data_IF_605586966311
#
_entry.id   IF_605586966311
#
_cell.length_a   1.000
_cell.length_b   1.000
_cell.length_c   1.000
_cell.angle_alpha   90.00
_cell.angle_beta   90.00
_cell.angle_gamma   90.00
#
_symmetry.space_group_name_H-M   'P 1'
#
loop_
_entity.id
_entity.type
_entity.pdbx_description
1 polymer ?
#
# COMPACT_ATOMS: atom_id res chain seq x y z
N UNK A 1 -39.30 -47.87 -27.94
CA UNK A 1 -39.35 -46.49 -29.17
C UNK A 1 -37.34 -46.12 -29.02
N UNK A 2 -37.36 -46.84 -29.83
CA UNK A 2 -35.44 -46.71 -30.12
C UNK A 2 -35.27 -45.59 -31.30
N UNK A 3 -34.71 -44.50 -30.68
CA UNK A 3 -34.27 -43.60 -31.73
C UNK A 3 -32.93 -43.80 -32.16
N UNK A 4 -33.06 -44.51 -33.51
CA UNK A 4 -31.29 -44.27 -34.16
C UNK A 4 -30.51 -43.55 -34.46
N UNK A 5 -29.96 -43.10 -34.34
CA UNK A 5 -28.93 -41.79 -34.49
C UNK A 5 -27.93 -42.35 -35.52
N UNK A 6 -28.22 -42.17 -36.28
CA UNK A 6 -27.47 -41.76 -38.35
C UNK A 6 -26.15 -40.94 -37.58
N UNK A 7 -25.20 -41.62 -37.66
CA UNK A 7 -23.73 -41.18 -37.61
C UNK A 7 -23.31 -40.56 -39.05
N UNK A 8 -23.17 -39.53 -39.76
CA UNK A 8 -22.72 -39.12 -40.38
C UNK A 8 -20.98 -39.17 -40.77
N UNK A 9 -20.79 -39.62 -41.65
CA UNK A 9 -19.57 -40.10 -42.23
C UNK A 9 -19.49 -38.63 -43.35
N UNK A 10 -18.53 -37.81 -42.67
CA UNK A 10 -17.98 -36.83 -43.60
C UNK A 10 -16.73 -36.56 -43.38
N UNK A 11 -15.89 -37.20 -43.33
CA UNK A 11 -14.13 -37.07 -43.28
C UNK A 11 -14.05 -37.37 -45.04
N UNK A 12 -14.10 -36.57 -45.81
CA UNK A 12 -13.46 -36.99 -46.92
C UNK A 12 -12.25 -35.59 -47.11
N UNK A 13 -10.94 -36.17 -46.91
CA UNK A 13 -9.36 -36.18 -47.29
C UNK A 13 -9.46 -34.48 -47.98
N UNK A 14 -9.06 -33.65 -47.13
CA UNK A 14 -8.01 -32.52 -47.59
C UNK A 14 -6.13 -33.06 -47.60
N UNK A 15 -6.19 -34.51 -48.21
CA UNK A 15 -4.26 -34.64 -48.27
C UNK A 15 -3.70 -33.32 -49.12
N UNK A 16 -3.50 -31.96 -48.24
CA UNK A 16 -2.60 -31.29 -48.34
C UNK A 16 -1.01 -32.23 -48.67
N UNK A 17 -0.50 -31.83 -49.41
CA UNK A 17 0.86 -32.18 -49.87
C UNK A 17 1.40 -31.10 -49.42
N UNK A 18 1.81 -30.97 -48.40
CA UNK A 18 3.53 -30.70 -47.87
C UNK A 18 4.37 -31.19 -48.67
N UNK A 19 4.44 -29.97 -49.85
CA UNK A 19 5.74 -29.87 -50.70
C UNK A 19 6.54 -29.50 -49.49
N UNK A 20 7.49 -30.26 -49.29
CA UNK A 20 8.51 -30.57 -48.36
C UNK A 20 9.78 -29.37 -49.60
N UNK A 21 9.07 -27.75 -48.92
CA UNK A 21 10.62 -27.39 -49.59
C UNK A 21 11.87 -27.79 -48.31
N UNK A 22 12.55 -28.56 -48.90
CA UNK A 22 14.27 -28.42 -48.53
C UNK A 22 14.80 -27.19 -49.38
N UNK A 23 14.80 -26.16 -48.74
CA UNK A 23 15.54 -25.01 -49.25
C UNK A 23 16.54 -24.89 -48.16
N UNK A 24 17.65 -25.15 -48.45
CA UNK A 24 18.60 -25.00 -47.40
C UNK A 24 19.04 -23.43 -46.79
N UNK A 25 19.09 -23.00 -45.84
CA UNK A 25 18.76 -21.50 -45.04
C UNK A 25 20.15 -21.20 -45.71
N UNK A 26 19.80 -19.82 -46.38
CA UNK A 26 21.67 -18.92 -46.64
C UNK A 26 22.01 -18.55 -45.12
N UNK A 27 23.54 -18.80 -45.39
CA UNK A 27 24.20 -18.25 -44.26
C UNK A 27 23.60 -17.08 -44.01
N UNK A 28 23.14 -16.25 -44.61
CA UNK A 28 23.32 -14.58 -44.44
C UNK A 28 21.85 -14.93 -43.78
N UNK A 29 20.37 -15.50 -43.93
CA UNK A 29 19.52 -15.37 -43.44
C UNK A 29 19.69 -16.38 -41.92
N UNK A 30 20.49 -17.06 -41.50
CA UNK A 30 20.63 -17.10 -40.21
C UNK A 30 21.72 -16.07 -39.46
N UNK A 31 22.47 -15.33 -39.99
CA UNK A 31 22.87 -14.32 -39.53
C UNK A 31 21.84 -13.06 -39.01
N UNK A 32 20.91 -13.06 -40.54
CA UNK A 32 20.53 -12.18 -40.16
C UNK A 32 19.13 -12.29 -38.76
N UNK A 33 18.49 -13.60 -38.71
CA UNK A 33 17.53 -14.53 -37.97
C UNK A 33 18.38 -14.36 -36.57
N UNK A 34 19.63 -14.83 -36.10
CA UNK A 34 20.19 -14.55 -35.03
C UNK A 34 20.63 -13.08 -34.92
N UNK A 35 20.89 -12.26 -35.68
CA UNK A 35 20.63 -10.65 -35.32
C UNK A 35 19.74 -9.79 -34.52
N UNK A 36 18.69 -10.54 -35.17
CA UNK A 36 17.11 -10.06 -34.49
C UNK A 36 16.67 -10.60 -33.67
N UNK A 37 17.52 -12.03 -33.25
CA UNK A 37 17.01 -12.70 -32.22
C UNK A 37 17.83 -11.86 -30.87
N UNK A 38 19.01 -11.66 -31.27
CA UNK A 38 19.72 -11.17 -30.15
C UNK A 38 19.18 -9.73 -29.80
N UNK A 39 18.27 -8.88 -30.51
CA UNK A 39 18.19 -7.85 -30.28
C UNK A 39 16.94 -7.90 -29.24
N UNK A 40 16.01 -8.51 -29.88
CA UNK A 40 14.90 -9.04 -28.72
C UNK A 40 14.97 -9.80 -27.41
N UNK A 41 16.17 -10.37 -27.34
CA UNK A 41 16.51 -10.96 -26.19
C UNK A 41 17.35 -10.16 -25.35
N UNK A 42 18.21 -8.99 -25.79
CA UNK A 42 18.40 -7.82 -25.13
C UNK A 42 17.46 -6.69 -24.29
N UNK A 43 16.13 -6.53 -24.93
CA UNK A 43 15.03 -5.63 -24.98
C UNK A 43 14.20 -6.49 -24.26
N UNK A 44 13.56 -7.93 -23.89
CA UNK A 44 12.93 -8.26 -23.49
C UNK A 44 13.94 -8.59 -21.64
N UNK A 45 15.22 -9.11 -21.75
CA UNK A 45 15.52 -8.21 -20.11
C UNK A 45 15.87 -7.28 -19.90
N UNK A 46 15.77 -6.09 -21.03
CA UNK A 46 15.44 -4.91 -19.62
C UNK A 46 14.35 -4.32 -19.15
N UNK A 47 13.01 -5.07 -20.12
CA UNK A 47 11.60 -5.11 -19.42
C UNK A 47 11.67 -5.79 -18.23
N UNK A 48 12.19 -6.95 -18.06
CA UNK A 48 12.59 -8.07 -16.67
C UNK A 48 12.93 -7.26 -15.45
N UNK A 49 13.94 -6.46 -15.54
CA UNK A 49 14.39 -5.94 -14.90
C UNK A 49 13.80 -5.28 -14.63
N UNK A 50 13.05 -3.76 -14.96
CA UNK A 50 12.49 -2.89 -14.83
C UNK A 50 11.11 -3.07 -13.76
N UNK A 51 10.23 -4.65 -14.74
CA UNK A 51 9.10 -4.76 -13.58
C UNK A 51 9.51 -5.66 -12.26
N UNK A 52 10.58 -6.09 -12.12
CA UNK A 52 10.96 -7.05 -10.90
C UNK A 52 11.13 -5.35 -9.97
N UNK A 53 12.39 -4.39 -10.01
CA UNK A 53 12.42 -3.25 -9.37
C UNK A 53 10.75 -2.30 -9.21
N UNK A 54 10.20 -2.45 -10.24
CA UNK A 54 8.81 -1.43 -9.77
C UNK A 54 8.10 -2.82 -9.29
N UNK A 55 8.11 -3.75 -8.97
CA UNK A 55 7.68 -4.51 -8.25
C UNK A 55 7.77 -4.56 -6.66
N UNK A 56 9.09 -4.52 -6.19
CA UNK A 56 9.46 -3.82 -4.89
C UNK A 56 9.49 -3.13 -4.61
N UNK A 57 9.19 -2.08 -5.04
CA UNK A 57 9.02 -0.72 -4.88
C UNK A 57 7.21 -0.18 -4.40
N UNK A 58 6.76 -1.52 -5.46
CA UNK A 58 4.58 -1.11 -4.61
C UNK A 58 5.13 -2.44 -3.36
N UNK A 59 5.36 -3.11 -3.05
CA UNK A 59 5.47 -4.05 -2.25
C UNK A 59 5.93 -2.90 -0.77
N UNK A 60 6.98 -2.62 -0.81
CA UNK A 60 7.81 -2.00 0.34
C UNK A 60 6.50 -0.56 0.49
N UNK A 61 6.14 0.06 -0.63
CA UNK A 61 4.78 1.23 -0.46
C UNK A 61 3.92 0.54 0.28
N UNK A 62 3.16 -0.56 -0.40
CA UNK A 62 1.80 -1.21 0.44
C UNK A 62 2.31 -1.37 1.67
N UNK A 63 3.67 -2.16 2.20
CA UNK A 63 4.13 -2.31 3.70
C UNK A 63 3.78 -0.84 4.60
N UNK A 64 4.55 0.37 4.24
CA UNK A 64 4.24 1.23 4.52
C UNK A 64 3.17 1.92 4.86
N UNK A 65 1.88 2.06 3.88
CA UNK A 65 0.71 2.34 3.60
C UNK A 65 -0.25 1.43 4.54
N UNK A 66 0.07 0.56 4.56
CA UNK A 66 -0.49 -0.80 5.73
C UNK A 66 -0.38 -0.70 7.28
N UNK A 67 0.83 -0.43 7.44
CA UNK A 67 1.45 0.25 8.73
C UNK A 67 1.36 1.56 9.07
N UNK A 68 0.92 2.80 8.37
CA UNK A 68 0.20 4.03 8.90
C UNK A 68 -1.52 3.56 8.69
N UNK A 69 -1.80 2.95 7.95
CA UNK A 69 -3.71 2.81 7.92
C UNK A 69 -3.90 1.92 8.94
N UNK A 70 -2.89 0.78 9.45
CA UNK A 70 -3.02 -0.12 11.07
C UNK A 70 -3.28 0.98 12.26
N UNK A 71 -1.59 1.63 11.94
CA UNK A 71 -1.78 2.84 12.98
C UNK A 71 -2.82 3.84 13.37
N UNK A 72 -3.18 4.15 11.89
CA UNK A 72 -4.37 5.20 12.11
C UNK A 72 -5.58 4.79 12.74
N UNK A 73 -5.92 3.26 12.72
CA UNK A 73 -6.94 1.98 13.14
C UNK A 73 -6.83 1.96 14.85
N UNK A 74 -5.44 2.44 15.53
CA UNK A 74 -5.20 2.14 16.90
C UNK A 74 -5.48 3.80 17.54
N UNK A 75 -4.65 4.55 16.72
CA UNK A 75 -5.41 6.24 17.24
C UNK A 75 -6.79 6.47 17.49
N UNK A 76 -7.76 5.71 16.34
CA UNK A 76 -9.32 6.18 16.13
C UNK A 76 -9.77 4.94 17.83
N UNK A 77 -9.13 3.76 17.62
CA UNK A 77 -9.76 3.33 18.81
C UNK A 77 -9.05 3.51 20.11
N UNK A 78 -8.21 4.40 20.04
CA UNK A 78 -7.83 4.98 21.59
C UNK A 78 -8.58 5.93 21.68
N UNK A 79 -9.39 6.68 20.66
CA UNK A 79 -9.82 7.71 21.08
C UNK A 79 -11.40 7.83 21.08
N UNK A 80 -11.79 6.24 20.41
CA UNK A 80 -13.00 6.14 20.93
C UNK A 80 -13.03 5.73 22.56
N UNK A 81 -11.77 5.01 23.13
CA UNK A 81 -11.92 4.90 24.58
C UNK A 81 -11.68 5.86 25.60
N UNK A 82 -11.17 6.91 24.99
CA UNK A 82 -11.43 7.93 26.06
C UNK A 82 -13.24 8.64 25.98
N UNK A 83 -13.54 8.48 26.89
CA UNK A 83 -15.21 9.11 27.04
C UNK A 83 -14.95 9.67 28.38
N UNK A 84 -15.84 10.94 28.81
CA UNK A 84 -15.60 11.49 29.67
C UNK A 84 -16.25 10.71 31.07
N UNK A 85 -16.92 9.68 30.67
CA UNK A 85 -17.04 8.87 31.98
C UNK A 85 -15.96 8.06 32.40
N UNK A 86 -14.75 7.80 31.60
CA UNK A 86 -13.24 7.19 31.79
C UNK A 86 -12.41 8.07 32.54
N UNK A 87 -12.35 9.28 32.54
CA UNK A 87 -11.61 10.53 32.74
C UNK A 87 -11.94 10.43 34.40
N UNK A 88 -10.85 10.90 35.17
CA UNK A 88 -10.93 11.84 36.32
C UNK A 88 -11.82 12.99 36.38
N UNK A 89 -12.53 13.00 37.51
CA UNK A 89 -13.22 14.43 37.43
C UNK A 89 -12.32 15.63 37.37
N UNK A 90 -10.88 15.64 38.11
CA UNK A 90 -9.96 16.71 37.49
C UNK A 90 -10.02 17.06 36.59
N UNK A 91 -9.79 15.68 35.43
CA UNK A 91 -9.36 16.07 34.33
C UNK A 91 -10.16 16.08 32.86
N UNK A 92 -11.36 15.96 33.65
CA UNK A 92 -12.50 16.48 32.80
C UNK A 92 -12.79 17.94 31.93
N UNK A 93 -12.59 18.80 32.89
CA UNK A 93 -12.56 20.06 32.69
C UNK A 93 -11.46 20.93 31.85
N UNK A 94 -10.33 20.18 32.36
CA UNK A 94 -9.09 20.46 31.14
C UNK A 94 -8.79 19.94 30.02
N UNK A 95 -9.75 18.51 29.97
CA UNK A 95 -10.18 17.71 28.80
C UNK A 95 -10.81 18.30 27.74
N UNK A 96 -12.04 19.45 28.26
CA UNK A 96 -12.76 20.27 27.84
C UNK A 96 -12.33 21.79 27.13
N UNK A 97 -11.47 22.06 28.26
CA UNK A 97 -10.73 23.17 27.37
C UNK A 97 -10.00 23.15 26.53
N UNK A 98 -9.28 22.12 26.35
CA UNK A 98 -7.70 21.99 25.23
C UNK A 98 -8.24 20.17 24.87
N UNK A 99 -9.08 20.15 24.14
CA UNK A 99 -9.41 18.48 23.89
C UNK A 99 -8.09 18.21 23.15
N UNK A 100 -7.84 18.88 22.00
CA UNK A 100 -6.94 18.20 21.02
C UNK A 100 -5.43 18.18 21.99
N UNK A 101 -5.13 19.06 22.95
CA UNK A 101 -3.98 18.83 23.56
C UNK A 101 -3.83 17.67 24.31
N UNK A 102 -4.66 17.35 25.24
CA UNK A 102 -5.29 16.48 25.43
C UNK A 102 -5.69 14.55 25.22
N UNK A 103 -5.82 14.80 24.24
CA UNK A 103 -6.04 13.87 23.23
C UNK A 103 -4.19 13.28 22.86
N UNK A 104 -3.81 14.68 21.96
CA UNK A 104 -2.30 14.34 21.95
C UNK A 104 -1.63 13.65 23.43
N UNK A 105 -1.66 14.31 24.28
CA UNK A 105 -0.70 13.88 25.26
C UNK A 105 -1.06 12.39 25.86
N UNK A 106 -2.57 12.07 25.50
CA UNK A 106 -2.86 10.77 25.99
C UNK A 106 -2.23 9.47 24.67
N UNK A 107 -2.41 9.96 23.66
CA UNK A 107 -1.65 9.02 22.37
C UNK A 107 -0.21 9.01 22.56
N UNK A 108 0.65 10.35 23.25
CA UNK A 108 1.71 9.92 23.04
C UNK A 108 2.63 9.77 24.71
N UNK A 109 2.03 9.37 25.49
CA UNK A 109 2.34 8.79 26.35
C UNK A 109 3.48 7.34 26.31
N UNK A 110 4.09 7.43 27.01
CA UNK A 110 5.09 6.06 26.65
C UNK A 110 3.95 4.78 27.27
N UNK A 111 3.25 4.62 28.27
CA UNK A 111 2.53 4.09 28.87
C UNK A 111 1.46 4.53 29.46
N UNK A 112 -0.02 3.17 28.67
CA UNK A 112 -1.03 3.63 29.44
C UNK A 112 -2.17 2.96 28.20
N UNK A 113 -3.46 2.76 28.80
CA UNK A 113 -3.98 2.13 27.95
C UNK A 113 -4.96 2.78 26.82
N UNK A 114 -4.58 4.01 26.53
CA UNK A 114 -4.73 4.78 25.30
C UNK A 114 -3.59 5.58 24.61
N UNK A 115 -2.26 4.59 25.21
CA UNK A 115 -0.92 4.80 24.53
C UNK A 115 -0.77 4.23 22.99
N UNK A 116 -0.32 5.10 22.19
CA UNK A 116 -0.24 4.34 20.39
C UNK A 116 1.30 4.22 20.15
N UNK A 117 1.83 3.06 19.87
CA UNK A 117 2.82 2.76 19.61
C UNK A 117 3.37 3.62 18.73
N UNK A 118 4.52 4.20 17.61
CA UNK A 118 4.78 4.27 16.50
C UNK A 118 4.56 3.22 15.33
N UNK A 119 4.23 3.40 14.15
CA UNK A 119 4.45 2.78 12.98
C UNK A 119 5.28 2.15 13.14
N UNK A 120 5.87 0.83 12.44
CA UNK A 120 7.20 -0.17 12.55
C UNK A 120 7.51 -0.60 11.75
N UNK A 121 8.00 -0.22 10.71
CA UNK A 121 8.15 -1.46 9.30
C UNK A 121 9.86 -1.28 9.13
N UNK A 122 10.47 -2.64 8.93
CA UNK A 122 11.46 -2.73 8.36
C UNK A 122 12.00 -2.15 7.55
N UNK A 123 12.50 -1.29 6.97
CA UNK A 123 12.58 -1.04 5.49
C UNK A 123 13.92 -1.73 4.70
N UNK A 124 14.39 -1.27 3.32
CA UNK A 124 14.98 -1.95 2.73
C UNK A 124 16.93 -1.88 3.46
N UNK A 125 17.16 -0.49 4.13
CA UNK A 125 18.47 -0.17 5.15
C UNK A 125 18.32 -0.53 6.41
N UNK A 126 17.04 -1.17 6.96
CA UNK A 126 17.30 -1.69 8.20
C UNK A 126 16.52 -0.93 9.02
N UNK A 127 16.18 0.30 8.89
CA UNK A 127 15.41 1.28 9.21
C UNK A 127 13.91 1.44 9.08
N UNK A 128 13.42 2.32 10.28
CA UNK A 128 11.84 2.40 9.89
C UNK A 128 11.80 3.67 9.24
N UNK A 129 11.33 3.61 8.18
CA UNK A 129 10.90 4.95 7.39
C UNK A 129 10.01 5.78 7.48
N UNK A 130 9.26 5.27 8.79
CA UNK A 130 8.30 6.19 9.09
C UNK A 130 8.59 6.98 10.01
N UNK A 131 7.95 7.93 10.02
CA UNK A 131 7.85 8.88 11.36
C UNK A 131 6.67 9.42 11.51
N UNK A 132 6.37 9.50 12.59
CA UNK A 132 5.01 9.93 13.32
C UNK A 132 4.75 10.91 14.05
N UNK A 133 4.33 12.20 13.98
CA UNK A 133 4.45 13.54 14.56
C UNK A 133 2.77 13.83 15.40
N UNK A 134 2.91 13.63 16.36
CA UNK A 134 1.25 14.34 16.79
C UNK A 134 1.32 15.73 16.89
N UNK A 135 0.37 16.66 16.56
CA UNK A 135 0.19 17.96 17.03
C UNK A 135 -1.60 18.62 17.24
N UNK A 136 -1.36 20.28 17.16
CA UNK A 136 -2.84 20.45 17.49
C UNK A 136 -3.13 21.37 15.79
N UNK A 137 -3.98 21.19 15.42
CA UNK A 137 -4.58 22.18 14.45
C UNK A 137 -4.88 23.56 14.32
N UNK A 138 -5.26 24.27 13.40
CA UNK A 138 -5.67 25.29 13.22
C UNK A 138 -6.66 25.73 14.48
N UNK A 139 -7.43 25.02 14.57
CA UNK A 139 -8.59 24.36 15.08
C UNK A 139 -8.21 23.95 16.91
N UNK A 140 -8.49 24.74 17.79
CA UNK A 140 -8.22 24.33 19.25
C UNK A 140 -8.78 22.71 19.75
N UNK A 141 -10.00 22.05 18.97
CA UNK A 141 -10.69 21.34 19.33
C UNK A 141 -9.99 20.21 17.83
N UNK A 142 -9.14 20.38 17.22
CA UNK A 142 -8.45 19.08 16.19
C UNK A 142 -7.02 18.73 16.54
N UNK A 143 -7.19 17.78 16.77
CA UNK A 143 -5.46 16.87 16.52
C UNK A 143 -5.16 16.19 15.27
N UNK A 144 -4.06 16.76 14.98
CA UNK A 144 -3.10 16.34 13.68
C UNK A 144 -2.32 15.37 13.82
N UNK A 145 -2.71 14.36 13.21
CA UNK A 145 -1.55 13.28 12.89
C UNK A 145 -0.80 13.35 11.67
N UNK A 146 0.31 13.77 11.81
CA UNK A 146 1.48 13.65 10.74
C UNK A 146 2.10 12.39 10.64
N UNK A 147 2.10 11.78 9.27
CA UNK A 147 3.29 10.56 8.69
C UNK A 147 4.25 11.06 7.38
N UNK A 148 5.31 10.91 8.01
CA UNK A 148 6.59 11.44 7.22
C UNK A 148 7.19 10.22 6.88
N UNK A 149 7.42 9.65 5.35
CA UNK A 149 8.15 8.76 4.73
C UNK A 149 8.95 9.01 3.52
N UNK A 150 9.92 8.34 3.48
CA UNK A 150 10.41 8.23 2.25
C UNK A 150 10.48 7.13 1.25
N UNK A 151 9.57 7.75 -0.16
CA UNK A 151 8.99 6.87 -0.99
C UNK A 151 10.16 5.94 -1.41
N UNK A 152 9.40 4.58 -1.72
CA UNK A 152 10.65 3.63 -2.17
C UNK A 152 10.85 3.86 -3.78
N UNK A 153 9.98 4.69 -4.67
CA UNK A 153 10.10 4.89 -5.72
C UNK A 153 11.35 6.49 -5.92
N UNK A 154 12.57 6.21 -6.36
CA UNK A 154 13.88 6.89 -6.28
C UNK A 154 13.36 8.50 -6.68
N UNK A 155 12.28 8.53 -7.46
CA UNK A 155 12.21 10.30 -8.04
C UNK A 155 10.82 10.97 -7.39
N UNK A 156 10.02 10.26 -5.95
CA UNK A 156 9.23 11.38 -5.14
C UNK A 156 9.98 11.34 -4.02
N UNK A 157 10.33 11.59 -3.33
CA UNK A 157 11.59 11.90 -2.32
C UNK A 157 10.46 11.47 -0.74
N UNK A 158 10.62 12.58 0.13
CA UNK A 158 9.81 12.86 1.15
C UNK A 158 7.96 12.53 0.71
N UNK A 159 7.39 12.00 1.41
CA UNK A 159 6.13 11.96 1.48
C UNK A 159 5.29 12.18 2.55
N UNK A 160 3.83 12.67 2.93
CA UNK A 160 3.36 13.33 3.93
C UNK A 160 1.66 12.40 3.98
N UNK A 161 1.54 12.13 4.92
CA UNK A 161 -0.69 11.52 5.22
C UNK A 161 -0.41 12.69 6.31
N UNK A 162 -1.80 12.97 6.64
CA UNK A 162 -2.01 14.10 7.39
C UNK A 162 -3.66 13.50 7.73
N UNK A 163 -3.56 13.69 8.83
CA UNK A 163 -5.18 12.56 9.45
C UNK A 163 -5.80 13.66 10.61
N UNK A 164 -6.51 14.18 10.23
CA UNK A 164 -6.96 15.33 11.39
C UNK A 164 -8.43 14.40 12.36
N UNK A 165 -8.08 14.30 13.60
CA UNK A 165 -9.17 13.84 14.43
C UNK A 165 -9.81 14.63 15.66
N UNK A 166 -10.83 14.79 15.49
CA UNK A 166 -11.74 15.43 16.46
C UNK A 166 -12.08 14.86 17.55
N UNK A 167 -11.75 14.78 18.91
CA UNK A 167 -11.61 14.17 20.27
C UNK A 167 -12.98 13.93 20.32
N UNK A 168 -12.99 12.65 20.31
CA UNK A 168 -14.17 11.50 20.56
C UNK A 168 -15.57 12.48 21.70
N UNK A 169 -14.64 12.36 22.81
CA UNK A 169 -15.28 13.18 24.02
C UNK A 169 -15.37 14.21 24.37
N UNK A 170 -15.17 15.29 22.89
CA UNK A 170 -15.48 16.95 22.86
C UNK A 170 -17.00 17.19 22.82
N UNK A 171 -17.65 16.37 22.10
CA UNK A 171 -19.24 16.51 21.69
C UNK A 171 -20.39 16.27 22.85
N UNK A 172 -19.35 15.73 24.15
CA UNK A 172 -20.29 15.28 25.38
C UNK A 172 -20.12 16.71 26.67
N UNK A 173 -18.71 17.62 25.66
CA UNK A 173 -18.00 18.35 26.94
C UNK A 173 -19.46 19.98 26.80
N UNK A 174 -19.80 20.00 27.92
CA UNK A 174 -20.79 20.80 28.39
C UNK A 174 -20.16 22.31 29.05
N UNK A 175 -19.90 23.13 28.92
CA UNK A 175 -19.48 24.26 29.18
C UNK A 175 -20.03 24.88 30.22
N UNK A 176 -20.53 24.22 31.36
CA UNK A 176 -21.25 25.46 31.82
C UNK A 176 -20.62 26.64 33.12
#
# INVERSE_FOLDING_TARGET
>A
MEKKYQANKFCSGLKRRFKSFSAGFTLVEVLIAGSVLLMVMVGISRISVQSITSGRNRMERDRIEAAIHNNIQLIQQADAKLTLESMPNQERRDACLNPAQYLKDKLDQPSGSTSVPKPEVTGIDGKNPIQRSIGIGTSPGITVVTYSFSAPEYSIGQERRVVELNPNFQNRCILE
#
